data_IF_487273445306
#
_entry.id   IF_487273445306
#
_cell.length_a   1.000
_cell.length_b   1.000
_cell.length_c   1.000
_cell.angle_alpha   90.00
_cell.angle_beta   90.00
_cell.angle_gamma   90.00
#
_symmetry.space_group_name_H-M   'P 1'
#
loop_
_entity.id
_entity.type
_entity.pdbx_description
1 polymer ?
#
# COMPACT_ATOMS: atom_id res chain seq x y z
N UNK A 1 7.67 28.04 67.59
CA UNK A 1 6.57 27.73 68.72
C UNK A 1 5.62 27.23 67.03
N UNK A 2 5.79 26.21 66.45
CA UNK A 2 5.14 25.78 65.47
C UNK A 2 3.79 25.36 65.10
N UNK A 3 3.19 25.42 64.29
CA UNK A 3 1.52 25.32 63.30
C UNK A 3 1.72 25.43 62.00
N UNK A 4 2.10 24.50 61.04
CA UNK A 4 1.17 23.52 60.42
C UNK A 4 0.62 24.29 59.28
N UNK A 5 0.86 24.30 57.88
CA UNK A 5 -0.23 24.09 57.01
C UNK A 5 -1.22 23.30 57.00
N UNK A 6 -2.23 23.45 56.86
CA UNK A 6 -3.44 22.83 55.56
C UNK A 6 -3.99 23.04 54.84
N UNK A 7 -3.46 22.71 53.16
CA UNK A 7 -3.99 22.45 51.79
C UNK A 7 -5.54 21.98 51.82
N UNK A 8 -5.98 22.16 51.69
CA UNK A 8 -7.79 21.47 51.14
C UNK A 8 -6.90 21.57 49.46
N UNK A 9 -7.16 20.20 48.66
CA UNK A 9 -7.49 20.47 47.62
C UNK A 9 -8.90 20.06 47.09
N UNK A 10 -8.84 21.27 46.43
CA UNK A 10 -10.40 21.01 45.28
C UNK A 10 -10.45 20.43 44.01
N UNK A 11 -10.38 18.88 44.20
CA UNK A 11 -10.46 18.12 43.01
C UNK A 11 -11.70 18.14 42.09
N UNK A 12 -11.18 19.41 40.76
CA UNK A 12 -11.68 19.65 39.80
C UNK A 12 -11.58 18.50 38.71
N UNK A 13 -12.65 17.85 38.39
CA UNK A 13 -12.94 16.51 37.42
C UNK A 13 -12.32 16.83 35.92
N UNK A 14 -11.59 15.39 35.54
CA UNK A 14 -11.25 15.44 33.70
C UNK A 14 -11.72 14.04 33.97
N UNK A 15 -12.98 14.16 32.95
CA UNK A 15 -13.52 13.05 32.32
C UNK A 15 -13.25 12.56 31.42
N UNK A 16 -11.49 11.95 31.19
CA UNK A 16 -11.33 11.62 29.97
C UNK A 16 -12.01 10.87 28.81
N UNK A 17 -12.72 11.43 27.85
CA UNK A 17 -13.40 10.32 26.97
C UNK A 17 -12.01 10.43 26.04
N UNK A 18 -11.84 8.66 26.29
CA UNK A 18 -11.19 8.60 25.14
C UNK A 18 -11.45 8.05 23.82
N UNK A 19 -11.01 9.09 22.95
CA UNK A 19 -12.03 8.47 21.53
C UNK A 19 -11.18 7.31 20.97
N UNK A 20 -12.05 6.04 20.60
CA UNK A 20 -10.89 5.18 19.92
C UNK A 20 -10.38 5.88 18.83
N UNK A 21 -9.04 5.80 19.22
CA UNK A 21 -8.29 5.73 17.85
C UNK A 21 -8.59 4.53 16.92
N UNK A 22 -8.75 5.16 16.02
CA UNK A 22 -8.55 4.32 14.38
C UNK A 22 -6.75 3.83 15.13
N UNK A 23 -6.18 2.74 15.01
CA UNK A 23 -5.33 2.23 14.96
C UNK A 23 -4.73 2.34 13.67
N UNK A 24 -3.42 3.31 14.08
CA UNK A 24 -2.74 3.85 12.06
C UNK A 24 -1.69 2.85 12.19
N UNK A 25 -1.50 2.47 10.80
CA UNK A 25 -0.97 1.06 10.54
C UNK A 25 0.26 1.64 10.60
N UNK A 26 1.24 0.38 11.12
CA UNK A 26 2.64 0.99 11.48
C UNK A 26 3.45 1.10 10.06
N UNK A 27 4.85 1.77 10.05
CA UNK A 27 5.09 2.31 8.93
C UNK A 27 5.81 1.01 8.70
N UNK A 28 6.18 0.19 8.93
CA UNK A 28 6.92 -1.15 8.20
C UNK A 28 5.70 -1.89 7.83
N UNK A 29 4.60 -1.91 8.09
CA UNK A 29 3.20 -2.80 7.69
C UNK A 29 3.16 -2.27 6.31
N UNK A 30 3.17 -0.65 6.28
CA UNK A 30 2.63 0.26 5.40
C UNK A 30 3.55 0.04 3.83
N UNK A 31 4.99 0.43 4.98
CA UNK A 31 5.96 -0.36 3.32
C UNK A 31 5.80 -1.07 2.83
N UNK A 32 5.72 -2.49 3.25
CA UNK A 32 5.62 -3.92 3.12
C UNK A 32 4.40 -3.64 2.04
N UNK A 33 3.32 -3.72 2.63
CA UNK A 33 1.95 -3.98 1.51
C UNK A 33 1.87 -2.58 0.29
N UNK A 34 2.60 -1.68 0.56
CA UNK A 34 3.13 -0.63 -0.86
C UNK A 34 3.83 -1.22 -1.75
N UNK A 35 5.05 -1.71 -1.29
CA UNK A 35 6.22 -2.54 -2.15
C UNK A 35 5.60 -3.55 -2.53
N UNK A 36 5.02 -4.61 -2.01
CA UNK A 36 4.40 -5.50 -2.73
C UNK A 36 3.45 -5.21 -3.79
N UNK A 37 2.80 -4.65 -3.33
CA UNK A 37 1.34 -4.05 -4.33
C UNK A 37 1.82 -3.37 -5.36
N UNK A 38 2.99 -2.09 -5.16
CA UNK A 38 3.24 -1.40 -6.31
C UNK A 38 3.80 -2.29 -7.44
N UNK A 39 5.19 -3.58 -6.70
CA UNK A 39 5.72 -4.63 -7.76
C UNK A 39 4.60 -5.11 -8.89
N UNK A 40 3.38 -5.47 -7.89
CA UNK A 40 2.33 -6.43 -8.39
C UNK A 40 2.01 -5.63 -10.05
N UNK A 41 1.59 -4.26 -9.42
CA UNK A 41 0.99 -3.41 -10.34
C UNK A 41 1.48 -3.16 -11.58
N UNK A 42 3.28 -2.85 -11.72
CA UNK A 42 4.27 -2.56 -12.70
C UNK A 42 4.07 -3.95 -13.57
N UNK A 43 4.66 -4.98 -12.72
CA UNK A 43 4.65 -6.51 -13.59
C UNK A 43 3.38 -6.96 -14.34
N UNK A 44 2.36 -6.84 -13.60
CA UNK A 44 0.74 -7.36 -14.62
C UNK A 44 1.26 -6.12 -15.45
N UNK A 45 0.95 -4.62 -15.39
CA UNK A 45 1.11 -3.57 -16.69
C UNK A 45 2.16 -4.22 -17.57
N UNK A 46 3.64 -5.05 -17.33
CA UNK A 46 4.12 -5.09 -18.37
C UNK A 46 3.98 -6.17 -19.29
N UNK A 47 3.10 -6.79 -18.74
CA UNK A 47 2.23 -8.05 -19.35
C UNK A 47 0.98 -7.42 -20.53
N UNK A 48 0.60 -6.90 -20.01
CA UNK A 48 -0.65 -6.21 -20.38
C UNK A 48 -0.26 -5.05 -21.57
N UNK A 49 0.79 -4.45 -21.22
CA UNK A 49 1.69 -3.67 -22.51
C UNK A 49 2.04 -4.47 -23.73
N UNK A 50 2.35 -5.56 -23.45
CA UNK A 50 2.81 -6.74 -24.26
C UNK A 50 1.43 -7.47 -25.43
N UNK A 51 0.97 -7.77 -24.19
CA UNK A 51 0.21 -8.46 -24.93
C UNK A 51 -1.94 -8.69 -24.93
N UNK A 52 -1.92 -7.15 -24.47
CA UNK A 52 -3.54 -6.76 -24.57
C UNK A 52 -3.91 -6.70 -25.65
N UNK A 53 -4.98 -6.37 -26.36
CA UNK A 53 -5.52 -6.25 -27.10
C UNK A 53 -6.00 -4.87 -27.89
N UNK A 54 -6.58 -4.40 -26.71
CA UNK A 54 -7.32 -3.16 -26.34
C UNK A 54 -5.64 -1.75 -26.62
N UNK A 55 -5.65 -0.90 -27.54
CA UNK A 55 -4.53 0.30 -27.08
C UNK A 55 -4.93 0.95 -26.13
N UNK A 56 -6.36 1.40 -25.06
CA UNK A 56 -6.64 2.21 -24.55
C UNK A 56 -6.16 1.51 -23.43
N UNK A 57 -6.01 0.16 -23.14
CA UNK A 57 -5.33 -0.82 -22.25
C UNK A 57 -3.72 -0.71 -22.11
N UNK A 58 -3.26 -1.17 -23.61
CA UNK A 58 -1.63 -0.54 -23.56
C UNK A 58 -1.20 0.42 -22.81
N UNK A 59 -2.24 1.97 -23.43
CA UNK A 59 -1.54 3.20 -23.01
C UNK A 59 -1.82 3.38 -21.50
N UNK A 60 -3.01 2.65 -20.56
CA UNK A 60 -3.04 2.45 -19.56
C UNK A 60 -1.88 1.72 -19.15
N UNK A 61 -1.15 0.69 -19.19
CA UNK A 61 -0.54 -0.36 -18.89
C UNK A 61 0.51 0.43 -18.72
N UNK A 62 1.18 1.40 -19.90
CA UNK A 62 2.03 1.86 -19.78
C UNK A 62 2.52 2.91 -18.84
N UNK A 63 1.10 4.02 -18.70
CA UNK A 63 0.90 4.73 -17.00
C UNK A 63 1.50 4.02 -16.19
N UNK A 64 0.77 3.07 -15.89
CA UNK A 64 0.94 2.58 -14.75
C UNK A 64 2.44 1.84 -14.74
N UNK A 65 2.87 1.43 -15.44
CA UNK A 65 4.84 1.29 -15.78
C UNK A 65 4.94 2.36 -15.17
N UNK A 66 4.99 3.42 -15.55
CA UNK A 66 5.55 4.65 -15.12
C UNK A 66 5.61 5.22 -13.69
N UNK A 67 4.04 5.44 -13.75
CA UNK A 67 3.53 6.44 -12.33
C UNK A 67 4.34 5.30 -11.03
N UNK A 68 3.84 3.99 -11.34
CA UNK A 68 3.82 3.37 -9.94
C UNK A 68 5.54 2.71 -9.50
N UNK A 69 5.94 2.86 -11.07
CA UNK A 69 8.11 2.55 -10.97
C UNK A 69 8.52 3.83 -10.71
N UNK A 70 7.80 4.95 -10.36
CA UNK A 70 8.17 6.11 -10.02
C UNK A 70 8.17 6.16 -8.12
N UNK A 71 6.79 6.01 -8.08
CA UNK A 71 6.69 5.59 -6.55
C UNK A 71 6.74 4.67 -5.99
N UNK A 72 7.60 3.29 -6.34
CA UNK A 72 8.47 2.53 -6.04
C UNK A 72 9.45 2.75 -5.46
N UNK A 73 10.27 3.61 -6.27
CA UNK A 73 11.59 4.11 -6.38
C UNK A 73 11.64 5.30 -5.00
N UNK A 74 10.98 5.90 -4.92
CA UNK A 74 10.46 6.96 -3.83
C UNK A 74 10.21 6.16 -2.80
N UNK A 75 9.57 5.24 -2.65
CA UNK A 75 9.13 4.65 -1.51
C UNK A 75 10.40 3.69 -0.68
N UNK A 76 11.25 3.27 -1.69
CA UNK A 76 12.51 2.77 -1.68
C UNK A 76 13.56 3.28 -0.61
N UNK A 77 13.67 5.08 -1.78
CA UNK A 77 14.32 5.90 -0.89
C UNK A 77 13.89 6.06 -0.01
N UNK A 78 12.91 6.82 1.05
CA UNK A 78 12.48 7.08 2.20
C UNK A 78 11.92 6.07 3.27
N UNK A 79 11.64 4.60 2.37
CA UNK A 79 11.85 3.40 3.47
C UNK A 79 13.55 3.35 3.80
N UNK A 80 14.59 3.35 3.33
CA UNK A 80 15.93 3.29 3.66
C UNK A 80 16.35 5.14 4.46
N UNK A 81 15.79 5.69 4.01
CA UNK A 81 16.45 7.02 5.27
C UNK A 81 15.54 6.47 6.73
N UNK A 82 14.25 6.32 6.65
CA UNK A 82 13.63 5.70 7.66
C UNK A 82 13.99 4.16 8.56
N UNK A 83 15.20 3.63 7.53
CA UNK A 83 15.66 2.28 8.32
C UNK A 83 14.87 1.45 8.29
N UNK A 84 13.76 1.10 7.53
CA UNK A 84 12.29 0.36 7.70
C UNK A 84 12.74 -0.73 6.10
N UNK A 85 12.49 -1.60 6.26
CA UNK A 85 12.96 -3.30 5.09
C UNK A 85 12.08 -2.91 4.35
N UNK A 86 12.56 -3.12 2.87
CA UNK A 86 11.62 -2.77 1.81
C UNK A 86 11.47 -4.29 0.84
N UNK A 87 10.72 -5.29 1.11
CA UNK A 87 10.52 -6.73 0.15
C UNK A 87 11.04 -6.48 -1.17
N UNK A 88 11.69 -7.41 -1.66
CA UNK A 88 12.43 -7.67 -2.44
C UNK A 88 12.08 -8.62 -3.61
N UNK A 89 10.87 -9.07 -3.32
CA UNK A 89 9.86 -10.03 -4.32
C UNK A 89 8.73 -9.87 -3.77
N UNK A 90 7.82 -9.78 -4.55
CA UNK A 90 6.01 -10.32 -4.60
C UNK A 90 5.62 -11.53 -3.69
N UNK A 91 4.74 -11.53 -3.01
CA UNK A 91 4.03 -12.60 -2.20
C UNK A 91 3.38 -13.58 -3.06
N UNK A 92 3.39 -15.05 -2.56
CA UNK A 92 2.55 -15.83 -3.44
C UNK A 92 1.46 -15.83 -3.91
N UNK A 93 0.71 -15.25 -3.60
CA UNK A 93 -0.34 -14.36 -4.09
C UNK A 93 -0.56 -13.83 -5.44
N UNK A 94 0.40 -12.84 -5.41
CA UNK A 94 1.27 -11.57 -6.64
C UNK A 94 1.60 -12.66 -7.69
N UNK A 95 2.54 -13.10 -7.30
CA UNK A 95 3.19 -14.04 -8.13
C UNK A 95 1.69 -15.18 -8.79
N UNK A 96 0.92 -15.74 -8.31
CA UNK A 96 0.12 -16.96 -8.54
C UNK A 96 -1.16 -16.16 -9.84
N UNK A 97 -1.48 -14.99 -9.45
CA UNK A 97 -2.20 -13.73 -10.18
C UNK A 97 -1.25 -13.72 -11.42
N UNK A 98 0.39 -13.12 -11.08
CA UNK A 98 0.69 -13.02 -12.27
C UNK A 98 0.54 -14.07 -13.62
N UNK A 99 1.35 -15.26 -12.58
CA UNK A 99 1.41 -15.99 -13.80
C UNK A 99 0.25 -17.08 -14.43
N UNK A 100 -1.50 -17.00 -13.60
CA UNK A 100 -2.76 -17.23 -14.49
C UNK A 100 -2.45 -15.29 -15.48
N UNK A 101 -2.56 -14.44 -15.66
CA UNK A 101 -2.41 -13.27 -16.36
C UNK A 101 -1.62 -13.83 -17.49
N UNK A 102 -0.18 -14.26 -17.50
CA UNK A 102 0.48 -14.39 -18.26
C UNK A 102 -0.16 -15.53 -19.22
N UNK A 103 -0.66 -16.39 -18.66
CA UNK A 103 -1.10 -17.95 -19.02
C UNK A 103 -2.61 -17.69 -19.82
N UNK A 104 -3.13 -16.54 -19.94
CA UNK A 104 -4.15 -16.13 -20.44
C UNK A 104 -4.56 -16.68 -21.91
N UNK A 105 -4.97 -17.53 -22.37
CA UNK A 105 -4.86 -17.49 -24.14
C UNK A 105 -6.07 -16.91 -24.46
N UNK A 106 -7.10 -16.24 -23.84
CA UNK A 106 -8.01 -15.60 -24.28
C UNK A 106 -7.25 -14.21 -24.31
N UNK A 107 -8.49 -13.13 -24.48
CA UNK A 107 -7.94 -11.78 -24.29
C UNK A 107 -8.05 -11.57 -22.60
N UNK A 108 -6.75 -11.04 -22.28
CA UNK A 108 -6.29 -10.61 -21.29
C UNK A 108 -6.74 -9.39 -20.24
N UNK A 109 -7.30 -8.40 -21.53
CA UNK A 109 -7.96 -7.24 -21.09
C UNK A 109 -8.99 -6.85 -20.48
N UNK A 110 -9.67 -7.20 -19.90
CA UNK A 110 -10.79 -7.66 -19.17
C UNK A 110 -10.17 -7.96 -17.43
N UNK A 111 -9.28 -9.27 -17.46
CA UNK A 111 -8.74 -9.90 -16.39
C UNK A 111 -7.68 -8.86 -15.74
N UNK A 112 -6.99 -8.21 -16.75
CA UNK A 112 -5.89 -6.85 -16.06
C UNK A 112 -6.38 -5.98 -15.58
N UNK A 113 -7.79 -5.24 -16.40
CA UNK A 113 -8.44 -4.06 -15.20
C UNK A 113 -8.88 -4.59 -14.21
N UNK A 114 -9.58 -5.91 -14.11
CA UNK A 114 -10.11 -6.19 -12.90
C UNK A 114 -9.03 -6.87 -11.97
N UNK A 115 -7.59 -7.18 -12.56
CA UNK A 115 -6.69 -7.52 -11.47
C UNK A 115 -6.08 -6.04 -10.67
N UNK A 116 -6.34 -4.91 -11.82
CA UNK A 116 -5.45 -3.63 -10.93
C UNK A 116 -6.78 -2.55 -10.49
N UNK A 117 -7.76 -2.57 -10.37
CA UNK A 117 -8.63 -2.09 -9.67
C UNK A 117 -9.03 -2.80 -8.55
N UNK A 118 -8.68 -4.21 -8.46
CA UNK A 118 -8.59 -4.59 -7.21
C UNK A 118 -7.26 -4.63 -6.53
N UNK A 119 -6.11 -4.09 -6.89
CA UNK A 119 -4.95 -3.98 -5.86
C UNK A 119 -4.94 -2.36 -6.14
N UNK A 120 -5.34 -1.59 -6.67
CA UNK A 120 -5.11 -0.20 -6.25
C UNK A 120 -6.79 0.05 -4.99
N UNK A 121 -7.50 -0.68 -5.11
CA UNK A 121 -9.09 -0.80 -3.66
C UNK A 121 -8.42 -0.97 -2.92
N UNK A 122 -7.27 -2.29 -2.41
CA UNK A 122 -6.10 -2.81 -1.68
C UNK A 122 -5.61 -1.90 -1.29
N UNK A 123 -4.85 -1.21 -2.16
CA UNK A 123 -4.31 0.10 -1.76
C UNK A 123 -4.74 1.09 -0.71
N UNK A 124 -5.57 1.25 -1.04
CA UNK A 124 -6.38 2.48 -0.15
C UNK A 124 -7.15 2.15 0.95
N UNK A 125 -7.50 0.80 1.79
CA UNK A 125 -7.99 0.66 2.23
C UNK A 125 -7.32 0.11 3.47
#
# INVERSE_FOLDING_TARGET
>A
MSMRIFLIPSATAALMLALPAFAAEDAQTFVNKAAIGGMFEVDSSKIAQDNAKDQQIKDFAKRMIADHGAANAKLQKIAGEQKLQVPAQSDAAHKSDLERLQSTTASLDQPYVEMQRKAHADALG
#
